data_IF_055634281539
#
_entry.id   IF_055634281539
#
_cell.length_a   1.000
_cell.length_b   1.000
_cell.length_c   1.000
_cell.angle_alpha   90.00
_cell.angle_beta   90.00
_cell.angle_gamma   90.00
#
_symmetry.space_group_name_H-M   'P 1'
#
loop_
_entity.id
_entity.type
_entity.pdbx_description
1 polymer ?
#
# COMPACT_ATOMS: atom_id res chain seq x y z
N UNK A 1 -12.02 -19.35 12.83
CA UNK A 1 -11.40 -19.20 11.77
C UNK A 1 -11.58 -20.40 10.58
N UNK A 2 -12.09 -20.07 9.56
CA UNK A 2 -12.23 -20.41 8.38
C UNK A 2 -11.20 -20.67 7.39
N UNK A 3 -10.58 -21.26 7.18
CA UNK A 3 -9.33 -21.24 5.89
C UNK A 3 -10.42 -21.69 5.04
N UNK A 4 -10.58 -20.99 3.85
CA UNK A 4 -11.09 -21.58 2.48
C UNK A 4 -9.78 -21.97 1.59
N UNK A 5 -9.38 -22.87 1.28
CA UNK A 5 -8.41 -23.10 0.33
C UNK A 5 -9.76 -23.90 -0.70
N UNK A 6 -9.06 -23.41 -2.05
CA UNK A 6 -9.47 -23.73 -3.25
C UNK A 6 -8.52 -24.61 -4.03
N UNK A 7 -8.60 -25.92 -3.76
CA UNK A 7 -7.40 -26.47 -4.81
C UNK A 7 -8.46 -27.54 -5.71
N UNK A 8 -8.36 -27.19 -7.24
CA UNK A 8 -7.88 -28.24 -7.93
C UNK A 8 -8.42 -27.71 -9.89
N UNK A 9 -7.12 -27.92 -10.17
CA UNK A 9 -6.86 -27.43 -11.67
C UNK A 9 -6.24 -28.53 -12.54
N UNK A 10 -6.25 -28.75 -13.66
CA UNK A 10 -5.21 -30.09 -14.26
C UNK A 10 -4.27 -28.85 -14.57
N UNK A 11 -2.90 -29.86 -15.21
CA UNK A 11 -1.92 -29.89 -15.20
C UNK A 11 -1.59 -29.11 -16.17
N UNK A 12 -2.49 -28.86 -17.56
CA UNK A 12 -2.25 -27.48 -18.44
C UNK A 12 -2.63 -26.06 -18.37
N UNK A 13 -3.52 -26.25 -17.39
CA UNK A 13 -4.01 -24.70 -17.25
C UNK A 13 -3.28 -23.72 -15.97
N UNK A 14 -2.62 -24.74 -15.38
CA UNK A 14 -1.44 -24.37 -14.20
C UNK A 14 -0.53 -23.37 -14.75
N UNK A 15 -0.11 -23.28 -15.56
CA UNK A 15 1.09 -22.44 -16.00
C UNK A 15 0.65 -20.77 -16.40
N UNK A 16 -0.23 -21.19 -16.63
CA UNK A 16 -1.00 -20.08 -17.51
C UNK A 16 -1.61 -19.16 -16.21
N UNK A 17 -2.36 -19.67 -15.12
CA UNK A 17 -3.32 -19.33 -14.36
C UNK A 17 -2.32 -19.03 -12.72
N UNK A 18 -0.85 -19.66 -12.91
CA UNK A 18 0.14 -19.41 -11.99
C UNK A 18 0.46 -17.35 -12.43
N UNK A 19 1.41 -17.83 -13.78
CA UNK A 19 1.18 -16.04 -14.17
C UNK A 19 0.85 -15.14 -14.31
N UNK A 20 -1.29 -15.44 -14.36
CA UNK A 20 -2.13 -14.83 -14.20
C UNK A 20 -2.55 -14.61 -12.74
N UNK A 21 -2.03 -15.61 -11.40
CA UNK A 21 -2.00 -15.59 -10.46
C UNK A 21 -1.17 -14.32 -9.82
N UNK A 22 -0.17 -14.59 -10.07
CA UNK A 22 0.69 -13.77 -9.40
C UNK A 22 0.75 -12.46 -10.40
N UNK A 23 0.39 -12.34 -11.59
CA UNK A 23 -0.07 -10.63 -11.78
C UNK A 23 -0.94 -10.05 -11.19
N UNK A 24 -2.02 -10.82 -10.42
CA UNK A 24 -2.92 -10.24 -9.54
C UNK A 24 -2.93 -10.40 -8.15
N UNK A 25 -1.59 -10.74 -7.62
CA UNK A 25 -1.37 -11.26 -6.02
C UNK A 25 -1.32 -12.61 -6.21
N UNK A 26 -1.40 -13.52 -6.71
CA UNK A 26 -1.27 -14.95 -6.40
C UNK A 26 -0.08 -15.05 -5.14
N UNK A 27 -0.77 -15.73 -4.29
CA UNK A 27 -0.45 -16.12 -2.96
C UNK A 27 -1.00 -14.63 -1.47
N UNK A 28 -1.43 -13.98 -1.64
CA UNK A 28 -2.08 -13.13 -1.01
C UNK A 28 -2.94 -13.31 -0.01
N UNK A 29 -2.56 -13.49 1.58
CA UNK A 29 -4.21 -13.32 2.32
C UNK A 29 -4.60 -12.17 2.90
N UNK A 30 -5.96 -11.67 2.40
CA UNK A 30 -6.19 -10.35 3.43
C UNK A 30 -6.89 -10.89 4.56
N UNK A 31 -6.63 -10.47 5.46
CA UNK A 31 -7.24 -10.52 6.52
C UNK A 31 -7.68 -9.03 7.75
N UNK A 32 -9.01 -9.36 7.98
CA UNK A 32 -9.94 -8.01 8.26
C UNK A 32 -10.32 -8.57 9.62
N UNK A 33 -10.83 -7.44 10.25
CA UNK A 33 -11.38 -7.47 11.78
C UNK A 33 -12.81 -8.05 11.16
N UNK A 34 -13.49 -9.05 11.68
CA UNK A 34 -14.73 -9.20 11.49
C UNK A 34 -15.48 -7.80 12.94
N UNK A 35 -17.06 -7.40 12.10
CA UNK A 35 -17.67 -6.79 12.93
C UNK A 35 -18.20 -7.46 14.32
N UNK A 36 -17.81 -8.58 14.37
CA UNK A 36 -18.25 -9.06 15.91
C UNK A 36 -17.06 -8.25 16.50
N UNK A 37 -15.58 -8.37 16.18
CA UNK A 37 -14.64 -8.39 16.51
C UNK A 37 -14.36 -6.64 16.82
N UNK A 38 -14.68 -5.84 16.03
CA UNK A 38 -15.37 -4.47 15.90
C UNK A 38 -15.98 -3.75 16.91
N UNK A 39 -16.87 -4.67 16.89
CA UNK A 39 -18.04 -4.40 18.41
C UNK A 39 -17.58 -4.71 19.90
N UNK A 40 -16.80 -5.27 19.69
CA UNK A 40 -16.27 -5.74 20.85
C UNK A 40 -14.69 -5.50 21.50
N UNK A 41 -14.17 -4.38 20.78
CA UNK A 41 -13.25 -3.55 20.41
C UNK A 41 -12.33 -4.55 20.58
N UNK A 42 -12.24 -5.55 19.85
CA UNK A 42 -10.98 -6.58 19.42
C UNK A 42 -9.72 -6.24 17.99
N UNK A 43 -8.99 -5.95 18.05
CA UNK A 43 -8.10 -5.05 16.94
C UNK A 43 -7.36 -6.16 16.84
N UNK A 44 -6.69 -5.65 15.12
CA UNK A 44 -4.98 -6.52 15.40
C UNK A 44 -3.95 -5.56 15.53
N UNK A 45 -3.65 -6.22 16.58
CA UNK A 45 -2.45 -5.52 17.51
C UNK A 45 -0.96 -5.62 16.77
N UNK A 46 0.28 -4.90 17.04
CA UNK A 46 1.35 -4.85 16.29
C UNK A 46 2.10 -5.98 16.36
N UNK A 47 2.07 -6.46 17.59
CA UNK A 47 1.88 -7.98 18.17
C UNK A 47 1.49 -9.37 17.10
N UNK A 48 0.23 -9.23 16.58
CA UNK A 48 -0.27 -9.96 15.56
C UNK A 48 0.11 -10.06 14.23
N UNK A 49 0.70 -8.99 13.81
CA UNK A 49 1.37 -8.87 12.47
C UNK A 49 2.91 -9.13 12.60
N UNK A 50 3.67 -8.88 13.62
CA UNK A 50 4.99 -9.23 13.90
C UNK A 50 4.91 -11.19 14.25
N UNK A 51 4.00 -11.61 14.69
CA UNK A 51 3.58 -13.58 15.09
C UNK A 51 3.40 -13.69 13.68
N UNK A 52 2.50 -13.09 12.69
CA UNK A 52 2.06 -13.87 11.35
C UNK A 52 3.28 -13.31 10.41
N UNK A 53 4.39 -12.69 10.95
CA UNK A 53 5.09 -12.45 9.60
C UNK A 53 6.34 -13.39 10.05
N UNK A 54 6.54 -14.43 11.48
CA UNK A 54 7.25 -14.87 11.78
C UNK A 54 6.52 -16.69 11.24
N UNK A 55 5.67 -16.63 10.67
CA UNK A 55 5.03 -17.80 10.26
C UNK A 55 5.91 -18.32 9.01
N UNK A 56 6.00 -19.60 9.01
CA UNK A 56 6.73 -20.58 7.93
C UNK A 56 5.99 -20.55 6.21
N UNK A 57 6.66 -19.43 5.59
CA UNK A 57 5.95 -19.72 4.29
C UNK A 57 5.52 -17.90 3.80
N UNK A 58 5.65 -16.90 4.57
CA UNK A 58 4.94 -15.61 4.66
C UNK A 58 6.17 -15.10 4.27
N UNK A 59 6.53 -14.49 3.16
CA UNK A 59 7.48 -13.43 2.65
C UNK A 59 7.16 -12.17 3.34
N UNK A 60 6.11 -11.53 3.67
CA UNK A 60 6.23 -9.68 4.07
C UNK A 60 4.07 -10.06 4.85
N UNK A 61 4.22 -9.12 5.15
CA UNK A 61 3.25 -8.53 5.67
C UNK A 61 3.37 -7.40 5.52
N UNK A 62 2.11 -6.44 4.76
CA UNK A 62 1.51 -5.10 4.82
C UNK A 62 0.25 -5.14 5.81
N UNK A 63 0.49 -4.18 6.00
CA UNK A 63 -0.50 -2.91 6.48
C UNK A 63 -1.08 -1.97 5.87
N UNK A 64 -2.02 -2.06 5.47
CA UNK A 64 -2.61 -0.67 4.81
C UNK A 64 -4.48 -0.55 4.99
N UNK A 65 -4.06 0.69 5.20
CA UNK A 65 -5.32 1.62 4.68
C UNK A 65 -5.54 2.69 4.21
N UNK A 66 -6.64 3.07 3.64
CA UNK A 66 -6.70 4.00 2.15
C UNK A 66 -8.32 5.22 2.61
N UNK A 67 -7.57 5.97 2.40
CA UNK A 67 -8.14 7.78 2.54
C UNK A 67 -8.56 8.38 1.96
N UNK A 68 -9.70 8.91 1.83
CA UNK A 68 -9.56 10.49 0.87
C UNK A 68 -8.93 11.27 1.31
N UNK A 69 -7.71 11.86 0.27
CA UNK A 69 -7.35 13.04 0.85
C UNK A 69 -7.52 14.36 -0.20
N UNK A 70 -7.02 15.61 0.13
CA UNK A 70 -6.88 16.57 -0.70
C UNK A 70 -5.65 16.65 -1.11
N UNK A 71 -4.73 17.19 -1.89
CA UNK A 71 -3.78 18.15 -2.10
C UNK A 71 -3.81 19.46 -2.96
N UNK A 72 -2.92 20.40 -3.21
CA UNK A 72 -2.96 21.71 -3.91
C UNK A 72 -1.54 21.78 -4.82
N UNK A 73 -1.60 22.05 -5.90
CA UNK A 73 -0.04 21.95 -6.42
C UNK A 73 -0.44 23.34 -7.44
N UNK A 74 1.08 23.80 -8.30
CA UNK A 74 0.60 24.40 -9.15
C UNK A 74 -0.26 24.37 -10.28
N UNK A 75 -1.27 23.22 -10.47
CA UNK A 75 -2.41 22.69 -11.43
C UNK A 75 -3.37 22.94 -11.09
N UNK A 76 -3.51 22.93 -9.99
CA UNK A 76 -5.25 23.47 -8.91
C UNK A 76 -5.19 22.81 -8.09
N UNK A 77 -6.36 22.15 -7.79
CA UNK A 77 -6.88 21.26 -6.23
C UNK A 77 -7.27 19.85 -7.09
N UNK A 78 -6.86 18.82 -5.84
CA UNK A 78 -6.90 17.94 -6.77
C UNK A 78 -7.64 16.80 -5.31
N UNK A 79 -8.35 15.96 -5.77
CA UNK A 79 -8.63 14.74 -4.27
C UNK A 79 -7.93 13.39 -5.02
N UNK A 80 -7.51 13.14 -3.86
CA UNK A 80 -6.52 11.86 -4.24
C UNK A 80 -6.93 10.61 -2.91
N UNK A 81 -6.97 9.44 -3.73
CA UNK A 81 -7.00 7.84 -3.52
C UNK A 81 -5.70 7.73 -2.23
N UNK A 82 -5.70 7.90 -0.84
CA UNK A 82 -4.03 7.97 -0.46
C UNK A 82 -4.23 6.49 0.51
N UNK A 83 -3.19 5.64 0.40
CA UNK A 83 -3.34 4.72 0.83
C UNK A 83 -1.72 4.87 1.88
N UNK A 84 -1.84 4.72 3.35
CA UNK A 84 -1.02 4.36 4.06
C UNK A 84 -0.80 2.92 4.00
N UNK A 85 1.22 2.26 3.86
CA UNK A 85 1.39 1.34 3.46
C UNK A 85 2.43 1.10 4.58
N UNK A 86 2.88 -0.16 5.02
CA UNK A 86 3.88 -0.60 5.91
C UNK A 86 5.10 -1.17 5.07
N UNK A 87 6.14 -1.58 5.85
CA UNK A 87 7.25 -2.22 5.23
C UNK A 87 7.35 -2.88 3.93
N UNK A 88 6.07 -3.54 3.88
CA UNK A 88 6.69 -4.40 3.17
C UNK A 88 5.82 -4.46 1.78
N UNK A 89 4.69 -3.07 1.75
CA UNK A 89 3.91 -3.00 0.67
C UNK A 89 4.55 -2.95 -0.96
N UNK A 90 5.60 -3.05 -0.74
CA UNK A 90 6.82 -3.49 -2.48
C UNK A 90 6.56 -4.69 -2.79
N UNK A 91 5.89 -6.10 -1.61
CA UNK A 91 5.76 -7.32 -2.09
C UNK A 91 4.81 -7.50 -2.04
N UNK A 92 3.78 -6.84 -1.46
CA UNK A 92 2.28 -7.19 -1.72
C UNK A 92 1.58 -6.07 -2.78
N UNK A 93 2.59 -4.87 -3.02
CA UNK A 93 1.68 -4.55 -4.54
C UNK A 93 2.16 -4.78 -5.65
N UNK A 94 3.15 -5.56 -5.98
CA UNK A 94 4.03 -6.14 -7.06
C UNK A 94 3.64 -4.91 -7.89
N UNK A 95 4.49 -4.09 -7.55
CA UNK A 95 4.34 -2.50 -8.22
C UNK A 95 5.21 -2.03 -9.15
N UNK A 96 5.60 -2.00 -10.62
CA UNK A 96 6.54 -1.71 -11.13
C UNK A 96 7.09 -0.41 -10.80
N UNK A 97 8.36 -0.07 -10.56
CA UNK A 97 8.95 1.19 -10.06
C UNK A 97 9.49 1.85 -11.70
N UNK A 98 8.99 3.12 -11.73
CA UNK A 98 9.80 3.55 -13.42
C UNK A 98 10.54 4.74 -12.84
N UNK A 99 10.29 5.34 -11.74
CA UNK A 99 11.61 6.19 -11.49
C UNK A 99 11.83 6.49 -9.52
N UNK A 100 12.73 6.49 -8.82
CA UNK A 100 13.59 6.12 -8.01
C UNK A 100 13.24 5.07 -7.57
N UNK A 101 12.75 4.53 -6.23
CA UNK A 101 12.56 3.47 -5.49
C UNK A 101 11.27 3.22 -4.38
N UNK A 102 10.51 2.33 -4.25
CA UNK A 102 9.87 1.95 -2.65
C UNK A 102 10.50 2.50 -1.77
N UNK A 103 9.62 3.05 -1.03
CA UNK A 103 10.06 2.68 0.53
C UNK A 103 9.72 1.63 1.09
N UNK A 104 10.66 1.51 2.23
CA UNK A 104 11.25 0.03 3.10
C UNK A 104 10.73 0.34 4.06
N UNK A 105 11.49 -0.65 5.17
CA UNK A 105 11.44 -0.85 6.48
C UNK A 105 12.10 0.77 7.16
N UNK A 106 13.29 1.30 6.72
CA UNK A 106 14.12 2.10 6.99
C UNK A 106 12.95 3.35 7.02
N UNK A 107 12.85 3.80 6.11
CA UNK A 107 11.59 4.75 6.16
C UNK A 107 10.58 4.83 7.03
N UNK A 108 9.79 3.68 7.47
CA UNK A 108 9.05 3.45 7.97
C UNK A 108 9.17 3.77 8.99
N UNK A 109 10.39 2.73 9.75
CA UNK A 109 11.11 3.00 11.52
C UNK A 109 11.26 4.34 11.46
N UNK A 110 11.90 4.97 11.14
CA UNK A 110 13.03 6.39 11.34
C UNK A 110 11.34 7.63 11.16
N UNK A 111 9.84 7.26 10.82
CA UNK A 111 9.08 7.92 10.72
C UNK A 111 8.88 8.51 9.71
N UNK A 112 9.48 8.65 8.68
CA UNK A 112 9.52 9.32 7.20
C UNK A 112 8.54 9.38 6.48
N UNK A 113 8.13 10.73 6.48
CA UNK A 113 7.27 11.14 5.62
C UNK A 113 7.76 10.97 4.11
N UNK A 114 6.94 9.90 3.53
CA UNK A 114 7.72 9.54 2.01
C UNK A 114 6.31 9.01 1.50
N UNK A 115 6.36 9.24 0.25
CA UNK A 115 5.19 8.39 -0.77
C UNK A 115 5.66 8.22 -1.97
N UNK A 116 5.10 7.01 -2.44
CA UNK A 116 5.21 7.07 -4.18
C UNK A 116 3.52 7.09 -4.43
N UNK A 117 4.29 7.63 -6.07
CA UNK A 117 2.87 8.15 -6.87
C UNK A 117 2.66 7.05 -8.04
N UNK A 118 1.34 7.07 -8.49
CA UNK A 118 1.46 6.79 -10.04
C UNK A 118 2.08 7.75 -10.91
N UNK A 119 2.59 6.98 -11.81
CA UNK A 119 2.97 7.88 -13.07
C UNK A 119 1.53 8.29 -13.94
N UNK A 120 0.13 8.13 -13.59
CA UNK A 120 -1.05 8.75 -14.02
C UNK A 120 -0.88 9.51 -12.74
N UNK A 121 -0.87 9.80 -11.38
CA UNK A 121 -0.82 11.00 -10.38
C UNK A 121 -0.20 11.71 -11.06
N UNK A 122 0.72 11.64 -10.88
CA UNK A 122 2.02 12.42 -11.05
C UNK A 122 2.16 13.52 -12.30
N UNK A 123 1.77 12.67 -12.97
CA UNK A 123 1.17 14.07 -14.62
C UNK A 123 0.14 14.54 -14.50
N UNK A 124 -1.24 14.13 -13.23
CA UNK A 124 -2.52 14.96 -13.34
C UNK A 124 -1.77 15.93 -12.39
N UNK A 125 -1.20 15.77 -11.44
CA UNK A 125 -0.85 16.65 -10.35
C UNK A 125 0.57 17.98 -10.87
N UNK A 126 1.49 17.58 -11.12
CA UNK A 126 2.76 17.95 -11.89
C UNK A 126 2.69 18.22 -13.29
N UNK A 127 2.08 17.87 -14.42
CA UNK A 127 2.19 17.93 -15.29
C UNK A 127 3.53 17.18 -16.56
N UNK A 128 4.13 16.29 -15.07
CA UNK A 128 5.37 15.80 -15.63
C UNK A 128 5.70 13.98 -14.27
N UNK A 129 5.80 13.12 -14.80
CA UNK A 129 6.42 11.95 -14.33
C UNK A 129 7.47 11.95 -13.81
N UNK A 130 8.63 12.99 -14.15
CA UNK A 130 9.44 12.80 -12.75
C UNK A 130 9.53 13.79 -11.84
N UNK A 131 8.90 13.21 -11.16
CA UNK A 131 8.45 14.21 -9.68
C UNK A 131 9.53 13.53 -8.43
N UNK A 132 10.43 12.53 -8.95
CA UNK A 132 11.22 12.44 -7.68
C UNK A 132 12.06 13.34 -6.92
N UNK A 133 11.98 12.97 -5.62
CA UNK A 133 12.39 14.48 -4.57
C UNK A 133 11.46 15.62 -4.74
N UNK A 134 10.20 15.95 -5.19
CA UNK A 134 9.47 16.98 -4.98
C UNK A 134 8.79 16.49 -3.70
N UNK A 135 7.89 17.49 -3.61
CA UNK A 135 7.11 17.40 -2.08
C UNK A 135 5.61 17.32 -2.87
N UNK A 136 4.87 16.86 -1.62
CA UNK A 136 3.32 17.09 -1.85
C UNK A 136 2.75 16.68 -0.23
N UNK A 137 2.01 17.86 -0.23
CA UNK A 137 1.06 18.16 0.82
C UNK A 137 -0.46 17.46 0.88
N UNK A 138 -0.22 16.59 2.04
CA UNK A 138 -1.81 15.83 1.28
C UNK A 138 -2.52 16.13 2.70
N UNK A 139 -3.71 16.57 2.91
CA UNK A 139 -4.99 16.81 3.16
C UNK A 139 -5.61 15.72 3.73
N UNK A 140 -5.76 15.26 4.99
CA UNK A 140 -6.73 13.87 5.34
C UNK A 140 -7.70 14.55 6.99
N UNK A 141 -8.61 14.64 6.87
CA UNK A 141 -9.33 15.08 8.42
C UNK A 141 -8.79 16.27 8.61
N UNK A 142 -8.74 17.31 7.77
CA UNK A 142 -8.30 18.68 8.52
C UNK A 142 -6.34 18.44 8.87
N UNK A 143 -6.02 17.71 8.85
CA UNK A 143 -4.57 17.61 9.32
C UNK A 143 -3.67 17.49 7.44
N UNK A 144 -2.86 18.45 7.55
CA UNK A 144 -2.31 18.49 6.52
C UNK A 144 -0.61 17.39 6.71
N UNK A 145 0.06 16.96 5.85
CA UNK A 145 1.20 16.66 5.94
C UNK A 145 2.23 16.96 4.78
N UNK A 146 3.27 17.10 5.35
CA UNK A 146 4.09 17.21 3.63
C UNK A 146 5.18 15.75 3.53
N UNK A 147 4.96 15.59 2.30
CA UNK A 147 5.47 13.85 1.98
C UNK A 147 6.68 14.51 0.87
N UNK A 148 7.40 13.46 0.71
CA UNK A 148 8.64 13.60 -0.18
C UNK A 148 8.07 12.63 -1.27
N UNK A 149 8.08 12.84 -2.46
CA UNK A 149 7.84 11.54 -3.46
C UNK A 149 9.48 10.90 -3.67
N UNK A 150 9.67 9.59 -3.16
CA UNK A 150 10.73 8.77 -3.51
C UNK A 150 10.59 8.01 -4.49
N UNK A 151 9.36 7.70 -5.14
CA UNK A 151 9.09 6.64 -6.31
C UNK A 151 8.25 6.96 -7.23
N UNK A 152 7.79 6.95 -8.35
CA UNK A 152 6.69 6.49 -9.41
C UNK A 152 6.91 5.31 -9.72
N UNK A 153 5.38 4.68 -9.83
CA UNK A 153 4.98 3.42 -10.12
C UNK A 153 4.23 3.66 -11.55
N UNK A 154 4.66 2.52 -12.44
CA UNK A 154 3.75 2.73 -13.77
C UNK A 154 2.47 1.64 -13.09
N UNK A 155 1.39 2.78 -13.04
CA UNK A 155 0.08 1.77 -13.22
C UNK A 155 -1.03 2.62 -13.76
N UNK A 156 -2.05 1.72 -13.84
CA UNK A 156 -2.76 2.15 -14.89
C UNK A 156 -4.09 2.91 -14.12
N UNK A 157 -3.92 2.66 -12.76
CA UNK A 157 -5.33 3.68 -11.74
C UNK A 157 -4.39 4.96 -10.82
N UNK A 158 -4.89 5.69 -10.45
CA UNK A 158 -4.48 7.07 -9.91
C UNK A 158 -4.13 6.18 -8.01
N UNK A 159 -3.07 6.33 -7.84
CA UNK A 159 -2.62 6.00 -6.55
C UNK A 159 -1.46 6.72 -5.86
N UNK A 160 -1.73 7.62 -4.85
CA UNK A 160 -0.96 7.75 -4.08
C UNK A 160 -0.83 6.84 -2.63
N UNK A 161 0.55 6.67 -2.65
CA UNK A 161 0.64 5.13 -1.40
C UNK A 161 2.16 6.34 -0.21
N UNK A 162 1.38 6.41 1.00
CA UNK A 162 2.49 7.11 2.18
C UNK A 162 3.17 6.11 2.97
N UNK A 163 4.10 6.17 3.68
CA UNK A 163 4.78 5.49 4.40
C UNK A 163 3.88 5.70 5.91
N UNK A 164 3.50 4.94 6.14
CA UNK A 164 2.72 3.92 7.55
C UNK A 164 3.30 3.64 8.45
N UNK A 165 3.00 4.00 9.96
CA UNK A 165 3.55 2.95 10.77
C UNK A 165 2.00 2.42 11.54
N UNK A 166 1.65 1.34 11.68
CA UNK A 166 0.80 0.76 12.86
C UNK A 166 0.77 0.51 13.86
N UNK A 167 0.02 1.15 14.72
CA UNK A 167 -0.12 1.44 16.40
C UNK A 167 -0.84 0.62 16.83
N UNK A 168 -1.61 -0.18 16.04
CA UNK A 168 -2.78 -0.64 16.61
C UNK A 168 -4.08 -0.07 16.83
N UNK A 169 -3.97 1.18 16.32
CA UNK A 169 -5.35 2.01 16.76
C UNK A 169 -6.19 1.67 15.22
N UNK A 170 -7.54 1.39 15.36
CA UNK A 170 -8.28 1.71 13.81
C UNK A 170 -7.97 3.46 13.87
N UNK A 171 -7.53 3.75 12.25
CA UNK A 171 -7.70 5.20 12.02
C UNK A 171 -8.54 6.04 11.75
#
# INVERSE_FOLDING_TARGET
ASVIAIVSIGEGTKNQMNSEIDDIGGGQIAVYCSDDAITDQVWIEPGDIDAVRELDGVEGVNVSDSYTGETVTGKGDFNLTVTGEAQDAKLVDNASVKYGSYFGQKEVEEGKNVCVISDADAKRLFGTDDVVGMTLDITCYDLTKTFRICGVTTQKENGTFVSYTYDGMPV
#
